data_IF_042715265646
#
_entry.id   IF_042715265646
#
_cell.length_a   1.000
_cell.length_b   1.000
_cell.length_c   1.000
_cell.angle_alpha   90.00
_cell.angle_beta   90.00
_cell.angle_gamma   90.00
#
_symmetry.space_group_name_H-M   'P 1'
#
loop_
_entity.id
_entity.type
_entity.pdbx_description
1 polymer ?
#
# COMPACT_ATOMS: atom_id res chain seq x y z
N UNK A 1 4.21 -0.92 4.97
CA UNK A 1 2.76 -1.80 4.11
C UNK A 1 3.23 -2.15 2.76
N UNK A 2 2.72 -3.17 1.95
CA UNK A 2 3.50 -3.59 0.81
C UNK A 2 2.55 -3.71 0.01
N UNK A 3 1.59 -2.45 -1.08
CA UNK A 3 0.82 -3.14 -1.76
C UNK A 3 1.15 -3.58 -3.29
N UNK A 4 0.72 -4.65 -3.71
CA UNK A 4 1.39 -5.37 -5.26
C UNK A 4 0.51 -4.39 -6.27
N UNK A 5 1.17 -3.94 -7.15
CA UNK A 5 0.38 -3.27 -8.41
C UNK A 5 0.78 -3.88 -9.96
N UNK A 6 0.23 -3.77 -10.48
CA UNK A 6 0.05 -4.85 -11.87
C UNK A 6 -0.07 -3.53 -12.94
N UNK A 7 1.01 -4.14 -13.70
CA UNK A 7 1.60 -2.79 -14.39
C UNK A 7 1.39 -3.16 -16.03
N UNK A 8 0.37 -2.38 -16.50
CA UNK A 8 0.65 -2.87 -18.55
C UNK A 8 1.64 -2.30 -18.81
N UNK A 9 2.53 -3.04 -19.83
CA UNK A 9 3.66 -2.15 -20.55
C UNK A 9 2.81 -1.17 -21.89
N UNK A 10 3.18 0.00 -21.54
CA UNK A 10 3.08 1.01 -22.32
C UNK A 10 3.97 0.57 -23.53
N UNK A 11 3.44 1.47 -25.09
CA UNK A 11 4.09 2.09 -26.34
C UNK A 11 4.36 2.69 -26.51
N UNK A 12 5.02 3.59 -27.65
CA UNK A 12 5.24 4.88 -28.25
C UNK A 12 3.94 5.50 -28.01
N UNK A 13 2.58 4.49 -28.61
CA UNK A 13 1.31 5.41 -28.79
C UNK A 13 0.60 5.17 -27.52
N UNK A 14 0.35 4.11 -26.77
CA UNK A 14 -0.30 3.39 -25.40
C UNK A 14 0.60 4.14 -24.14
N UNK A 15 -0.26 4.65 -23.24
CA UNK A 15 0.61 5.15 -21.68
C UNK A 15 0.76 3.11 -21.16
N UNK A 16 1.37 3.63 -20.22
CA UNK A 16 1.47 2.74 -18.96
C UNK A 16 0.52 2.51 -17.99
N UNK A 17 -0.47 1.37 -17.89
CA UNK A 17 -1.23 1.44 -17.07
C UNK A 17 -0.78 0.51 -15.72
N UNK A 18 -1.45 1.01 -14.75
CA UNK A 18 -1.18 0.52 -13.41
C UNK A 18 -2.70 0.24 -12.44
N UNK A 19 -2.98 -0.94 -12.37
CA UNK A 19 -4.04 -1.47 -11.22
C UNK A 19 -3.18 -2.03 -9.92
N UNK A 20 -3.87 -1.56 -9.27
CA UNK A 20 -3.93 -2.04 -7.14
C UNK A 20 -5.00 -2.74 -7.12
N UNK A 21 -4.66 -4.22 -7.19
CA UNK A 21 -5.73 -5.17 -6.86
C UNK A 21 -6.54 -5.07 -5.58
N UNK A 22 -5.31 -5.25 -4.33
CA UNK A 22 -5.91 -4.84 -3.24
C UNK A 22 -6.91 -3.68 -2.87
N UNK A 23 -6.94 -2.11 -3.39
CA UNK A 23 -7.76 -1.33 -3.13
C UNK A 23 -8.65 -1.07 -4.50
N UNK A 24 -9.91 -1.48 -4.20
CA UNK A 24 -10.60 -1.95 -5.29
C UNK A 24 -10.77 0.17 -6.34
N UNK A 25 -10.71 0.16 -7.18
CA UNK A 25 -10.92 1.39 -7.75
C UNK A 25 -9.84 2.26 -7.97
N UNK A 26 -8.73 1.63 -7.65
CA UNK A 26 -7.51 2.78 -7.80
C UNK A 26 -6.60 1.93 -8.48
N UNK A 27 -6.56 2.97 -9.24
CA UNK A 27 -5.71 2.83 -10.86
C UNK A 27 -4.80 4.19 -11.56
N UNK A 28 -3.90 3.72 -12.01
CA UNK A 28 -2.97 5.04 -12.48
C UNK A 28 -2.22 4.69 -14.06
N UNK A 29 -1.71 5.41 -14.42
CA UNK A 29 -0.82 5.64 -15.72
C UNK A 29 0.04 6.19 -15.25
N UNK A 30 1.18 6.16 -16.40
CA UNK A 30 2.10 7.36 -17.05
C UNK A 30 2.70 6.72 -18.57
N UNK A 31 3.46 7.61 -18.96
CA UNK A 31 3.90 7.29 -19.91
C UNK A 31 5.05 6.69 -20.41
N UNK A 32 5.65 6.47 -18.93
CA UNK A 32 7.22 5.82 -18.76
C UNK A 32 6.65 4.86 -17.43
N UNK A 33 7.46 4.28 -17.13
CA UNK A 33 7.52 3.71 -16.44
C UNK A 33 7.86 3.69 -14.89
N UNK A 34 8.86 4.53 -14.82
CA UNK A 34 8.93 5.89 -13.73
C UNK A 34 7.83 6.50 -13.08
N UNK A 35 7.15 6.68 -13.95
CA UNK A 35 6.15 8.11 -14.20
C UNK A 35 4.75 7.42 -13.53
N UNK A 36 4.87 6.16 -14.42
CA UNK A 36 3.37 5.56 -13.75
C UNK A 36 3.68 4.80 -12.21
N UNK A 37 5.30 3.99 -11.86
CA UNK A 37 5.41 3.97 -10.68
C UNK A 37 5.12 4.92 -9.55
N UNK A 38 5.23 6.65 -9.86
CA UNK A 38 5.30 7.67 -9.05
C UNK A 38 3.55 7.88 -8.71
N UNK A 39 2.97 7.79 -9.97
CA UNK A 39 1.64 8.05 -9.82
C UNK A 39 1.10 7.03 -9.09
N UNK A 40 1.32 6.14 -9.90
CA UNK A 40 0.42 4.86 -8.78
C UNK A 40 0.95 4.94 -6.76
N UNK A 41 1.87 5.51 -6.55
CA UNK A 41 2.37 5.66 -5.35
C UNK A 41 0.81 6.83 -4.52
N UNK A 42 1.13 7.44 -5.16
CA UNK A 42 -0.03 8.54 -5.26
C UNK A 42 -1.39 8.38 -5.16
N UNK A 43 -1.48 7.53 -6.23
CA UNK A 43 -3.06 7.04 -6.51
C UNK A 43 -3.52 6.32 -5.12
N UNK A 44 -2.55 5.13 -4.76
CA UNK A 44 -2.53 4.79 -3.38
C UNK A 44 -2.74 5.67 -1.68
N UNK A 45 -1.67 6.14 -2.19
CA UNK A 45 -1.77 7.54 -0.65
C UNK A 45 -3.21 7.81 -0.66
N UNK A 46 -3.46 8.41 -2.05
CA UNK A 46 -5.30 9.39 -1.41
C UNK A 46 -6.06 8.39 -1.58
N UNK A 47 -6.31 6.91 -2.27
CA UNK A 47 -6.81 6.14 -1.86
C UNK A 47 -7.23 5.80 0.30
N UNK A 48 -5.97 5.38 0.23
CA UNK A 48 -5.79 4.90 1.90
C UNK A 48 -5.86 6.50 2.59
N UNK A 49 -6.31 7.74 2.21
CA UNK A 49 -6.22 8.80 3.29
C UNK A 49 -7.61 9.17 2.85
N UNK A 50 -8.86 8.93 2.04
CA UNK A 50 -9.81 8.72 1.54
C UNK A 50 -10.99 7.66 2.45
N UNK A 51 -9.84 6.28 2.54
CA UNK A 51 -10.72 5.59 3.02
C UNK A 51 -10.52 5.45 4.69
N UNK A 52 -9.63 6.52 5.63
CA UNK A 52 -9.30 6.30 6.76
C UNK A 52 -10.12 7.66 7.43
N UNK A 53 -10.30 8.83 5.94
CA UNK A 53 -11.13 9.69 6.76
C UNK A 53 -12.65 9.65 6.77
N UNK A 54 -13.06 8.34 5.73
CA UNK A 54 -14.53 7.76 5.83
C UNK A 54 -14.74 6.72 6.95
N UNK A 55 -14.08 6.58 7.72
CA UNK A 55 -13.68 5.69 8.91
C UNK A 55 -13.48 3.99 8.44
N UNK A 56 -13.29 3.81 6.72
CA UNK A 56 -13.29 2.79 6.45
C UNK A 56 -11.91 1.80 6.94
N UNK A 57 -11.82 0.29 7.43
CA UNK A 57 -10.75 -0.18 7.56
C UNK A 57 -10.14 -0.03 6.21
N UNK A 58 -8.26 -0.38 6.60
CA UNK A 58 -7.53 -0.20 5.68
C UNK A 58 -7.50 -1.77 5.16
N UNK A 59 -7.28 -2.03 3.95
CA UNK A 59 -7.20 -3.13 3.32
C UNK A 59 -6.23 -3.73 3.70
N UNK A 60 -5.84 -5.60 3.82
CA UNK A 60 -4.53 -5.67 4.25
C UNK A 60 -3.85 -6.19 3.08
N UNK A 61 -3.09 -5.95 2.15
CA UNK A 61 -2.67 -6.57 1.32
C UNK A 61 -2.24 -7.77 1.00
N UNK A 62 -2.94 -8.87 -0.18
CA UNK A 62 -2.50 -9.90 -0.37
C UNK A 62 -0.66 -10.02 -0.72
N UNK A 63 -0.08 -11.28 -0.97
CA UNK A 63 0.89 -11.94 -1.55
C UNK A 63 0.84 -11.86 -2.70
N UNK A 64 2.15 -11.40 -3.32
CA UNK A 64 2.18 -10.96 -4.49
C UNK A 64 1.65 -12.31 -5.56
N UNK A 65 2.23 -13.10 -4.81
CA UNK A 65 1.72 -14.73 -5.42
C UNK A 65 -0.03 -15.33 -5.50
N UNK A 66 -0.75 -14.43 -4.84
CA UNK A 66 -2.25 -14.43 -5.31
C UNK A 66 -2.54 -13.86 -6.22
N UNK A 67 -1.97 -12.85 -5.98
CA UNK A 67 -2.74 -11.79 -7.52
C UNK A 67 -2.11 -12.36 -8.75
N UNK A 68 -0.93 -12.33 -8.67
CA UNK A 68 -0.16 -13.20 -10.21
C UNK A 68 -0.96 -14.70 -9.98
N UNK A 69 -2.06 -15.14 -9.68
CA UNK A 69 -2.74 -16.22 -10.07
C UNK A 69 -4.14 -16.20 -10.71
N UNK A 70 -4.60 -14.85 -10.48
CA UNK A 70 -5.48 -13.74 -10.82
C UNK A 70 -5.54 -13.93 -12.40
N UNK A 71 -6.17 -14.44 -13.12
CA UNK A 71 -6.85 -14.57 -14.73
C UNK A 71 -6.43 -13.59 -15.15
N UNK A 72 -7.13 -12.42 -14.96
CA UNK A 72 -7.06 -10.91 -15.52
C UNK A 72 -5.32 -9.84 -15.96
N UNK A 73 -4.68 -10.83 -15.19
CA UNK A 73 -3.14 -9.50 -14.95
C UNK A 73 -2.42 -10.58 -15.98
N UNK A 74 -2.51 -11.30 -17.07
CA UNK A 74 -1.78 -12.24 -17.64
C UNK A 74 -0.92 -11.75 -18.75
N UNK A 75 0.58 -11.80 -18.64
CA UNK A 75 1.30 -11.01 -19.40
C UNK A 75 1.90 -9.70 -18.49
N UNK A 76 1.15 -8.93 -17.60
CA UNK A 76 1.40 -8.13 -16.80
C UNK A 76 2.83 -8.22 -15.82
N UNK A 77 3.54 -6.88 -15.90
CA UNK A 77 4.68 -6.80 -14.73
C UNK A 77 4.06 -6.47 -13.55
N UNK A 78 4.45 -6.84 -12.75
CA UNK A 78 4.13 -6.92 -10.94
C UNK A 78 5.44 -5.91 -10.41
N UNK A 79 5.09 -5.50 -9.33
CA UNK A 79 5.80 -4.24 -8.53
C UNK A 79 4.71 -4.53 -7.00
N UNK A 80 5.72 -3.49 -6.13
CA UNK A 80 5.35 -3.09 -4.97
C UNK A 80 5.68 -1.88 -4.49
N UNK A 81 4.64 -1.39 -3.96
CA UNK A 81 4.80 0.03 -3.42
C UNK A 81 4.71 -0.02 -1.97
N UNK A 82 5.29 0.60 -1.24
CA UNK A 82 5.37 1.10 -0.16
C UNK A 82 4.54 2.06 0.58
N UNK A 83 3.89 2.20 1.30
CA UNK A 83 3.00 3.42 1.91
C UNK A 83 3.53 2.74 3.57
N UNK A 84 3.38 3.84 4.23
CA UNK A 84 3.27 4.57 6.01
C UNK A 84 2.04 4.75 6.23
N UNK A 85 1.22 3.90 6.95
CA UNK A 85 -0.06 4.36 6.96
C UNK A 85 -0.06 5.47 7.85
N UNK A 86 1.13 5.83 9.39
CA UNK A 86 1.31 6.85 10.22
C UNK A 86 0.98 8.28 9.79
N UNK A 87 1.95 8.18 8.15
CA UNK A 87 2.14 9.49 7.87
C UNK A 87 1.18 10.40 6.48
N UNK A 88 -0.16 8.75 6.84
CA UNK A 88 -1.42 9.80 5.72
C UNK A 88 -2.46 9.92 6.94
N UNK A 89 -2.01 10.09 8.45
CA UNK A 89 -2.71 10.48 9.22
C UNK A 89 -2.63 12.14 9.77
N UNK A 90 -3.82 13.37 9.16
CA UNK A 90 -3.09 14.66 9.64
C UNK A 90 -3.29 14.82 10.36
N UNK A 91 -3.72 14.14 11.87
CA UNK A 91 -3.70 14.61 12.95
C UNK A 91 -2.78 13.66 14.02
N UNK A 92 -1.84 13.38 14.14
CA UNK A 92 -0.69 12.23 14.50
C UNK A 92 -0.67 13.32 15.88
N UNK A 93 -1.18 12.51 17.35
CA UNK A 93 -1.28 12.70 18.56
C UNK A 93 0.39 12.13 19.15
N UNK A 94 0.84 12.70 19.65
CA UNK A 94 2.02 11.96 20.75
C UNK A 94 1.37 11.05 21.88
N UNK A 95 1.21 9.98 21.73
CA UNK A 95 0.86 8.97 23.11
C UNK A 95 1.70 8.06 23.45
N UNK A 96 2.05 8.24 24.81
CA UNK A 96 2.77 7.18 25.43
C UNK A 96 2.20 6.14 25.48
N UNK A 97 2.74 4.64 26.02
CA UNK A 97 1.93 3.61 26.13
C UNK A 97 3.19 2.58 26.76
N UNK A 98 2.94 2.10 27.79
CA UNK A 98 4.23 1.05 28.34
C UNK A 98 3.10 -0.20 27.66
N UNK A 99 4.42 -1.11 27.12
CA UNK A 99 4.26 -2.10 26.54
C UNK A 99 4.91 -3.36 27.20
N UNK A 100 5.03 -4.56 27.19
CA UNK A 100 5.83 -5.44 27.64
C UNK A 100 6.96 -5.34 26.75
N UNK A 101 8.01 -5.84 27.22
CA UNK A 101 9.24 -6.19 26.22
C UNK A 101 9.11 -6.58 25.00
N UNK A 102 8.42 -7.86 25.55
CA UNK A 102 7.93 -8.92 24.14
C UNK A 102 6.87 -8.59 23.05
N UNK A 103 6.16 -7.89 23.64
CA UNK A 103 5.53 -7.52 22.80
C UNK A 103 5.93 -6.14 21.64
N UNK A 104 6.53 -5.67 22.36
CA UNK A 104 6.70 -4.38 21.97
C UNK A 104 8.15 -5.14 20.60
N UNK A 105 8.64 -6.34 20.26
CA UNK A 105 9.48 -6.51 19.63
C UNK A 105 9.09 -7.30 18.82
N UNK A 106 7.88 -7.81 19.16
CA UNK A 106 6.73 -8.66 17.75
C UNK A 106 6.46 -7.53 17.22
N UNK A 107 5.82 -6.06 17.76
CA UNK A 107 5.25 -5.30 17.20
C UNK A 107 6.39 -4.58 15.71
N UNK A 108 7.42 -4.29 16.32
CA UNK A 108 8.82 -3.56 15.82
C UNK A 108 9.10 -4.79 14.65
N UNK A 109 9.38 -6.05 14.75
CA UNK A 109 9.56 -6.87 13.23
C UNK A 109 8.48 -7.16 12.56
N UNK A 110 7.17 -7.15 13.07
CA UNK A 110 6.07 -7.23 12.15
C UNK A 110 6.19 -5.57 11.25
N UNK A 111 6.00 -4.59 11.93
CA UNK A 111 6.24 -3.53 11.31
C UNK A 111 7.76 -2.99 10.08
N UNK A 112 8.90 -3.71 10.43
CA UNK A 112 9.61 -4.06 9.96
C UNK A 112 9.85 -4.62 8.54
N UNK A 113 9.24 -6.23 8.87
CA UNK A 113 8.42 -6.78 7.57
C UNK A 113 7.49 -6.32 6.69
N UNK A 114 6.55 -5.22 7.35
CA UNK A 114 5.62 -4.66 6.58
C UNK A 114 6.11 -3.72 5.56
N UNK A 115 7.16 -2.97 6.19
CA UNK A 115 7.66 -1.80 5.40
C UNK A 115 7.01 -0.53 6.22
N UNK A 116 6.70 -0.83 7.13
CA UNK A 116 6.64 0.60 7.97
C UNK A 116 7.22 0.83 9.47
N UNK A 117 7.05 2.00 10.16
CA UNK A 117 7.09 2.43 11.58
C UNK A 117 6.06 1.71 12.26
N UNK A 118 6.94 1.82 13.25
CA UNK A 118 6.13 1.61 14.87
C UNK A 118 4.92 1.75 14.60
N UNK A 119 4.17 3.15 14.51
CA UNK A 119 3.71 3.43 14.83
C UNK A 119 2.49 3.82 13.12
N UNK A 120 3.16 3.66 12.27
CA UNK A 120 2.37 3.06 11.00
C UNK A 120 1.19 2.36 11.29
N UNK A 121 2.68 1.18 11.68
CA UNK A 121 2.02 -0.45 11.74
C UNK A 121 0.52 -0.54 12.87
N UNK A 122 0.98 0.23 14.20
CA UNK A 122 0.21 -0.11 15.00
C UNK A 122 -1.19 0.32 14.57
N UNK A 123 -1.26 2.01 13.66
CA UNK A 123 -2.15 2.54 13.09
C UNK A 123 -3.23 1.75 12.46
N UNK A 124 -2.30 0.97 11.62
CA UNK A 124 -2.94 -0.15 10.70
C UNK A 124 -3.84 -1.11 11.34
N UNK A 125 -2.80 -1.64 12.29
CA UNK A 125 -3.74 -2.79 12.81
C UNK A 125 -4.67 -2.57 13.81
N UNK A 126 -4.97 -1.49 14.25
CA UNK A 126 -6.24 -0.62 14.63
C UNK A 126 -7.44 -0.45 14.26
N UNK A 127 -7.23 -0.15 12.73
CA UNK A 127 -8.11 0.30 11.79
C UNK A 127 -8.86 -1.12 10.95
N UNK A 128 -7.78 -1.90 11.04
CA UNK A 128 -8.02 -2.93 10.80
C UNK A 128 -9.79 -3.93 11.27
#
# INVERSE_FOLDING_TARGET
MHYAIAIETGTDTQAYGVVVPDLPGCFSAGDTLDEAMLNAKEAIELWLEVAIDDGMAVPEPQTLAAHQAKRGFKGWTWGLVTVDIAALSDKAERVNITLPSRVLRRIDQAAKNAGESRSGYIARRALA
#
